data_IF_571879736666
#
_entry.id   IF_571879736666
#
_cell.length_a   1.000
_cell.length_b   1.000
_cell.length_c   1.000
_cell.angle_alpha   90.00
_cell.angle_beta   90.00
_cell.angle_gamma   90.00
#
_symmetry.space_group_name_H-M   'P 1'
#
loop_
_entity.id
_entity.type
_entity.pdbx_description
1 polymer ?
#
# COMPACT_ATOMS: atom_id res chain seq x y z
N UNK A 1 -9.98 -4.64 -16.46
CA UNK A 1 -8.74 -5.01 -16.02
C UNK A 1 -8.66 -3.72 -15.11
N UNK A 2 -8.81 -3.49 -13.54
CA UNK A 2 -8.63 -2.24 -12.66
C UNK A 2 -7.20 -1.81 -12.80
N UNK A 3 -6.70 -0.24 -13.37
CA UNK A 3 -5.72 0.19 -13.63
C UNK A 3 -4.68 0.11 -11.82
N UNK A 4 -3.27 -0.48 -11.84
CA UNK A 4 -2.67 0.05 -10.67
C UNK A 4 -2.40 0.51 -10.76
N UNK A 5 -2.37 1.35 -9.46
CA UNK A 5 -1.63 3.41 -9.24
C UNK A 5 -0.19 3.09 -8.90
N UNK A 6 0.04 2.21 -8.67
CA UNK A 6 1.91 2.00 -8.03
C UNK A 6 2.83 1.81 -9.41
N UNK A 7 2.03 1.46 -10.43
CA UNK A 7 3.13 0.90 -11.38
C UNK A 7 2.45 1.93 -12.66
N UNK A 8 3.78 2.37 -13.86
CA UNK A 8 3.59 3.36 -14.83
C UNK A 8 3.25 1.79 -16.08
N UNK A 9 2.66 2.76 -17.06
CA UNK A 9 2.02 1.74 -18.14
C UNK A 9 2.79 1.03 -18.63
N UNK A 10 4.53 0.89 -18.82
CA UNK A 10 5.61 0.24 -19.13
C UNK A 10 5.53 -1.18 -17.75
N UNK A 11 4.38 -1.29 -16.25
CA UNK A 11 4.83 -2.06 -15.58
C UNK A 11 6.08 -1.31 -14.63
N UNK A 12 6.70 -0.37 -14.19
CA UNK A 12 7.70 -0.15 -13.54
C UNK A 12 7.00 0.56 -12.78
N UNK A 13 7.47 0.71 -11.43
CA UNK A 13 7.26 1.49 -10.39
C UNK A 13 7.55 2.76 -10.49
N UNK A 14 6.33 3.50 -9.84
CA UNK A 14 6.45 4.95 -9.85
C UNK A 14 5.56 5.60 -8.49
N UNK A 15 5.53 6.56 -8.15
CA UNK A 15 4.92 7.34 -7.12
C UNK A 15 4.20 7.62 -7.78
N UNK A 16 2.96 7.81 -6.79
CA UNK A 16 1.67 8.38 -7.39
C UNK A 16 1.63 9.67 -6.33
N UNK A 17 1.41 10.58 -7.30
CA UNK A 17 1.12 12.65 -7.09
C UNK A 17 0.10 12.49 -6.19
N UNK A 18 0.01 12.94 -5.09
CA UNK A 18 -0.98 12.71 -3.75
C UNK A 18 -1.32 14.41 -3.36
N UNK A 19 -1.01 15.48 -4.29
CA UNK A 19 -0.82 16.85 -3.82
C UNK A 19 -1.74 17.58 -3.63
N UNK A 20 -2.94 16.86 -4.77
CA UNK A 20 -4.06 17.58 -4.76
C UNK A 20 -5.06 17.19 -4.18
N UNK A 21 -4.96 15.74 -3.34
CA UNK A 21 -5.76 15.10 -2.37
C UNK A 21 -6.16 15.92 -1.19
N UNK A 22 -7.17 16.44 -0.49
CA UNK A 22 -7.60 17.05 0.84
C UNK A 22 -7.15 15.91 1.50
N UNK A 23 -5.89 16.97 2.59
CA UNK A 23 -5.92 16.58 3.95
C UNK A 23 -6.94 15.89 4.98
N UNK A 24 -6.38 14.72 5.34
CA UNK A 24 -7.84 14.23 6.49
C UNK A 24 -7.05 13.35 7.53
N UNK A 25 -7.11 13.38 8.70
CA UNK A 25 -7.08 12.21 9.67
C UNK A 25 -6.90 10.93 8.94
N UNK A 26 -6.12 10.65 9.11
CA UNK A 26 -6.03 8.75 9.06
C UNK A 26 -5.07 7.69 9.46
N UNK A 27 -5.82 6.86 10.29
CA UNK A 27 -4.83 5.90 11.33
C UNK A 27 -4.85 4.43 10.46
N UNK A 28 -4.49 3.59 10.84
CA UNK A 28 -3.88 2.15 10.25
C UNK A 28 -3.23 1.39 11.40
N UNK A 29 -3.64 0.24 11.69
CA UNK A 29 -2.82 -0.77 12.90
C UNK A 29 -2.95 -2.00 12.15
N UNK A 30 -1.94 -2.59 11.73
CA UNK A 30 -1.40 -3.41 11.43
C UNK A 30 -1.07 -5.04 12.66
N UNK A 31 -1.85 -6.07 12.05
CA UNK A 31 -0.94 -7.18 13.21
C UNK A 31 -0.30 -8.28 12.68
N UNK A 32 0.57 -9.17 13.38
CA UNK A 32 1.05 -10.03 12.50
C UNK A 32 1.36 -11.05 13.92
N UNK A 33 1.17 -12.74 13.41
CA UNK A 33 1.53 -13.83 13.75
C UNK A 33 2.24 -15.03 13.82
N UNK A 34 3.45 -15.34 14.28
CA UNK A 34 4.24 -16.85 13.96
C UNK A 34 3.73 -17.48 14.56
N UNK A 35 3.33 -18.70 14.09
CA UNK A 35 3.43 -20.08 14.59
C UNK A 35 4.41 -20.79 14.97
N UNK A 36 5.11 -21.27 16.09
CA UNK A 36 6.22 -21.90 16.40
C UNK A 36 5.18 -23.50 16.41
N UNK A 37 6.60 -24.61 16.76
CA UNK A 37 6.58 -25.76 17.12
C UNK A 37 6.34 -25.71 18.62
N UNK A 38 5.54 -26.91 19.09
CA UNK A 38 5.96 -27.64 20.50
C UNK A 38 7.63 -27.69 20.93
N UNK A 39 8.10 -27.86 21.78
CA UNK A 39 9.38 -27.81 22.29
C UNK A 39 9.41 -29.58 22.18
#
# INVERSE_FOLDING_TARGET
MRKLTHLDDQGNAHMVDVAGKAVTHREATAETLVRMQPE
#
